data_IF_107948603781
#
_entry.id   IF_107948603781
#
_cell.length_a   1.000
_cell.length_b   1.000
_cell.length_c   1.000
_cell.angle_alpha   90.00
_cell.angle_beta   90.00
_cell.angle_gamma   90.00
#
_symmetry.space_group_name_H-M   'P 1'
#
loop_
_entity.id
_entity.type
_entity.pdbx_description
1 polymer ?
#
# COMPACT_ATOMS: atom_id res chain seq x y z
N UNK A 1 -10.05 10.12 0.22
CA UNK A 1 -8.94 10.02 -1.04
C UNK A 1 -8.85 9.10 -2.06
N UNK A 2 -8.49 9.26 -3.40
CA UNK A 2 -8.27 8.65 -4.09
C UNK A 2 -6.75 8.50 -4.33
N UNK A 3 -6.18 6.97 -3.86
CA UNK A 3 -4.66 6.78 -4.21
C UNK A 3 -4.69 6.00 -4.70
N UNK A 4 -3.20 6.08 -5.83
CA UNK A 4 -2.93 4.80 -6.69
C UNK A 4 -2.30 4.17 -6.55
N UNK A 5 -2.81 3.03 -6.44
CA UNK A 5 -2.16 1.81 -5.99
C UNK A 5 -1.52 0.79 -7.15
N UNK A 6 0.01 0.97 -7.52
CA UNK A 6 0.43 -0.23 -8.38
C UNK A 6 0.83 -1.46 -7.65
N UNK A 7 0.62 -2.39 -8.61
CA UNK A 7 0.42 -3.82 -8.67
C UNK A 7 1.69 -4.60 -9.11
N UNK A 8 2.67 -4.92 -8.51
CA UNK A 8 3.07 -5.64 -9.10
C UNK A 8 3.52 -7.42 -8.73
N UNK A 9 3.70 -8.32 -10.10
CA UNK A 9 3.81 -9.88 -9.59
C UNK A 9 5.24 -10.11 -9.59
N UNK A 10 5.74 -10.35 -8.20
CA UNK A 10 7.19 -10.94 -8.30
C UNK A 10 7.13 -11.76 -9.28
N UNK A 11 8.83 -12.51 -9.42
CA UNK A 11 9.43 -13.68 -9.54
C UNK A 11 8.59 -14.90 -8.77
N UNK A 12 8.75 -15.10 -8.18
CA UNK A 12 7.93 -15.75 -6.38
C UNK A 12 6.97 -16.11 -6.38
N UNK A 13 6.30 -15.34 -7.42
CA UNK A 13 4.66 -15.36 -6.81
C UNK A 13 3.37 -14.29 -5.49
N UNK A 14 4.74 -14.02 -5.31
CA UNK A 14 4.08 -12.55 -4.33
C UNK A 14 3.68 -11.20 -5.33
N UNK A 15 2.85 -10.70 -4.66
CA UNK A 15 2.29 -9.66 -5.12
C UNK A 15 2.87 -8.17 -4.59
N UNK A 16 3.40 -6.88 -4.96
CA UNK A 16 3.90 -6.12 -4.58
C UNK A 16 2.86 -5.19 -4.54
N UNK A 17 2.62 -4.57 -3.56
CA UNK A 17 1.15 -3.25 -3.73
C UNK A 17 2.23 -2.14 -3.04
N UNK A 18 2.34 -1.02 -3.99
CA UNK A 18 2.79 0.33 -3.50
C UNK A 18 1.89 1.30 -4.13
N UNK A 19 1.92 2.42 -3.09
CA UNK A 19 0.99 3.87 -3.49
C UNK A 19 2.18 4.50 -3.60
N UNK A 20 1.76 4.61 -4.94
CA UNK A 20 2.27 6.33 -5.34
C UNK A 20 2.19 7.66 -5.50
N UNK A 21 1.38 7.73 -4.84
CA UNK A 21 1.11 9.07 -3.62
C UNK A 21 1.27 9.13 -1.98
N UNK A 22 2.03 8.45 -1.91
CA UNK A 22 2.41 8.40 -0.18
C UNK A 22 3.67 7.67 -0.15
N UNK A 23 5.19 8.10 -0.41
CA UNK A 23 6.58 7.21 -0.57
C UNK A 23 6.69 6.34 0.32
N UNK A 24 7.25 5.22 0.05
CA UNK A 24 7.52 4.60 1.49
C UNK A 24 5.79 3.32 2.06
N UNK A 25 4.51 3.36 1.16
CA UNK A 25 3.77 2.81 1.39
C UNK A 25 3.80 1.81 0.48
N UNK A 26 4.53 0.43 0.72
CA UNK A 26 5.28 -0.62 -0.22
C UNK A 26 4.53 -1.83 0.72
N UNK A 27 3.49 -2.68 0.60
CA UNK A 27 3.11 -4.03 0.69
C UNK A 27 3.68 -5.59 0.44
N UNK A 28 4.01 -6.34 0.78
CA UNK A 28 3.63 -7.59 -0.03
C UNK A 28 2.14 -8.56 0.09
N UNK A 29 1.93 -8.89 -0.50
CA UNK A 29 0.97 -9.60 -0.36
C UNK A 29 1.22 -11.15 -1.10
N UNK A 30 -0.05 -12.59 -0.95
CA UNK A 30 0.32 -13.75 -1.62
C UNK A 30 -0.95 -13.55 -2.66
N UNK A 31 -1.82 -12.66 -2.67
CA UNK A 31 -2.76 -12.31 -3.65
C UNK A 31 -2.83 -11.31 -3.62
N UNK A 32 -3.40 -10.68 -4.54
CA UNK A 32 -3.31 -9.21 -5.42
C UNK A 32 -4.76 -8.45 -4.26
N UNK A 33 -5.33 -9.33 -4.08
CA UNK A 33 -6.42 -8.60 -3.23
C UNK A 33 -5.95 -8.38 -1.62
N UNK A 34 -5.41 -9.43 -1.12
CA UNK A 34 -4.45 -9.34 -0.19
C UNK A 34 -2.95 -8.14 -0.30
N UNK A 35 -2.56 -7.79 -1.17
CA UNK A 35 -1.28 -6.94 -1.20
C UNK A 35 -2.40 -5.45 -1.32
N UNK A 36 -3.60 -5.59 -1.83
CA UNK A 36 -4.46 -3.95 -1.89
C UNK A 36 -4.84 -3.89 -0.68
N UNK A 37 -5.49 -4.51 0.27
CA UNK A 37 -5.60 -4.32 1.46
C UNK A 37 -4.95 -4.04 2.54
N UNK A 38 -3.74 -4.46 2.36
CA UNK A 38 -2.20 -4.44 3.20
C UNK A 38 -2.07 -2.75 2.81
N UNK A 39 -1.67 -2.46 1.78
CA UNK A 39 -1.90 -0.95 0.96
C UNK A 39 -2.63 0.29 1.31
N UNK A 40 -3.63 -0.13 1.26
CA UNK A 40 -4.73 0.34 1.79
C UNK A 40 -4.89 0.63 3.37
N UNK A 41 -4.65 -0.09 4.20
CA UNK A 41 -4.42 -0.43 5.64
C UNK A 41 -3.47 0.93 6.47
N UNK A 42 -1.84 0.66 5.36
CA UNK A 42 -0.79 1.33 5.84
C UNK A 42 -0.92 2.98 5.05
N UNK A 43 -1.48 2.92 3.82
CA UNK A 43 -1.99 4.43 3.73
C UNK A 43 -3.04 5.24 4.55
N UNK A 44 -3.72 4.55 5.01
CA UNK A 44 -4.49 5.62 6.17
C UNK A 44 -4.03 5.66 7.07
N UNK A 45 -2.76 4.71 7.75
CA UNK A 45 -2.03 4.79 9.34
C UNK A 45 -1.45 6.16 8.51
N UNK A 46 -0.64 6.09 7.51
CA UNK A 46 0.25 7.27 7.04
C UNK A 46 -0.80 8.44 7.52
N UNK A 47 -1.71 8.30 7.07
CA UNK A 47 -2.65 9.90 7.24
C UNK A 47 -3.00 10.05 8.57
N UNK A 48 -3.47 9.32 9.53
CA UNK A 48 -3.65 8.61 10.58
C UNK A 48 -2.33 9.84 11.35
N UNK A 49 -1.25 9.18 11.32
CA UNK A 49 0.06 9.91 11.66
C UNK A 49 0.28 11.09 11.31
N UNK A 50 -0.06 11.52 10.01
CA UNK A 50 -0.19 12.77 9.35
C UNK A 50 -0.78 14.07 10.04
N UNK A 51 -2.09 13.62 10.50
CA UNK A 51 -3.58 14.66 11.22
C UNK A 51 -2.78 14.65 12.71
N UNK A 52 -1.99 13.43 13.26
CA UNK A 52 -1.99 13.83 14.70
C UNK A 52 -0.52 14.84 14.82
N UNK A 53 0.43 14.47 14.19
CA UNK A 53 1.58 15.47 14.33
C UNK A 53 1.55 17.10 13.82
N UNK A 54 -0.16 17.14 13.86
CA UNK A 54 -0.34 19.05 13.65
C UNK A 54 -1.14 19.77 14.58
#
# INVERSE_FOLDING_TARGET
>A
MNYTIQLELETDGRWIAEVTDLPGVLVYGKTKEEAIAKAQALALRVEAEKLEKR
#
